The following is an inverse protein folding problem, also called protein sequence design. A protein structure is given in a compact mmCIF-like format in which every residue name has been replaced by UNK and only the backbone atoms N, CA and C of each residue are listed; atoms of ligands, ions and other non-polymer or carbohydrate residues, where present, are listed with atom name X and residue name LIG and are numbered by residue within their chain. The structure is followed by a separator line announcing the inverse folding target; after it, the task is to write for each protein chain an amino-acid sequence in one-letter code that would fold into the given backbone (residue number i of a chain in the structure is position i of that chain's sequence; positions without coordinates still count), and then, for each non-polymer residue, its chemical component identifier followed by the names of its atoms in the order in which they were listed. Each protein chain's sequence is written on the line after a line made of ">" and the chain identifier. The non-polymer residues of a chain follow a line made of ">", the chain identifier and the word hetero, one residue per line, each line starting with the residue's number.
data_IF_705994967117
#
_entry.id   IF_705994967117
#
_cell.length_a   1.000
_cell.length_b   1.000
_cell.length_c   1.000
_cell.angle_alpha   90.00
_cell.angle_beta   90.00
_cell.angle_gamma   90.00
#
_symmetry.space_group_name_H-M   'P 1'
#
loop_
_entity.id
_entity.type
_entity.pdbx_description
1 polymer ?
#
# COMPACT_ATOMS: atom_id res chain seq x y z
N UNK A 1 15.67 -2.14 13.27
CA UNK A 1 14.48 -2.07 14.08
C UNK A 1 13.81 -2.42 12.63
N UNK A 2 13.06 -3.65 12.33
CA UNK A 2 12.15 -3.93 10.95
C UNK A 2 11.43 -3.62 10.95
N UNK A 3 10.77 -2.17 10.68
CA UNK A 3 9.72 -1.47 10.59
C UNK A 3 9.18 -1.73 9.62
N UNK A 4 7.93 -1.99 8.82
CA UNK A 4 7.37 -2.31 7.50
C UNK A 4 6.12 -1.51 8.19
N UNK A 5 5.13 -0.62 6.98
CA UNK A 5 4.16 -0.37 6.79
C UNK A 5 3.53 -1.11 5.88
N UNK A 6 2.34 -1.87 6.71
CA UNK A 6 1.13 -2.39 6.27
C UNK A 6 -0.39 -1.90 5.57
N UNK A 7 -0.36 -1.30 4.57
CA UNK A 7 -1.71 -0.47 4.24
C UNK A 7 -2.69 -1.50 3.72
N UNK A 8 -3.34 -1.71 4.28
CA UNK A 8 -4.93 -2.34 4.16
C UNK A 8 -6.10 -1.38 2.98
N UNK A 9 -6.83 -2.32 2.45
CA UNK A 9 -7.82 -2.02 1.06
C UNK A 9 -8.90 -1.06 1.88
N UNK A 10 -8.95 -1.08 3.11
CA UNK A 10 -9.78 -0.48 4.19
C UNK A 10 -9.53 0.46 4.45
N UNK A 11 -7.96 1.26 3.99
CA UNK A 11 -7.33 2.41 4.73
C UNK A 11 -6.76 2.43 6.06
N UNK A 12 -7.25 1.48 6.59
CA UNK A 12 -6.32 1.42 7.58
C UNK A 12 -4.76 1.14 7.52
N UNK A 13 -3.85 1.78 8.23
CA UNK A 13 -2.73 1.41 8.34
C UNK A 13 -2.27 0.98 9.79
N UNK A 14 -1.16 -0.13 9.19
CA UNK A 14 -0.51 -0.60 10.49
C UNK A 14 0.84 -0.76 10.24
N UNK A 15 1.28 -0.28 11.71
CA UNK A 15 3.10 -0.79 11.52
C UNK A 15 3.55 -2.02 12.38
N UNK A 16 4.18 -3.02 11.11
CA UNK A 16 4.41 -4.36 10.90
C UNK A 16 5.25 -4.64 11.33
N UNK A 17 6.25 -5.90 11.58
CA UNK A 17 7.83 -5.61 11.02
C UNK A 17 7.70 -6.90 10.20
N UNK A 18 8.24 -6.50 9.32
CA UNK A 18 8.79 -7.89 8.20
C UNK A 18 10.40 -8.55 7.76
N UNK A 19 10.80 -9.32 8.17
CA UNK A 19 12.59 -9.40 7.93
C UNK A 19 13.00 -10.09 6.97
N UNK A 20 11.97 -10.60 6.16
CA UNK A 20 12.40 -10.49 4.60
C UNK A 20 11.02 -10.45 3.65
N UNK A 21 11.66 -10.90 2.27
CA UNK A 21 10.41 -10.41 1.30
C UNK A 21 9.47 -11.89 1.68
N UNK A 22 9.98 -13.15 2.22
CA UNK A 22 9.01 -13.98 2.54
C UNK A 22 7.76 -13.83 3.32
N UNK A 23 8.25 -12.72 4.61
CA UNK A 23 7.02 -12.09 5.35
C UNK A 23 6.49 -11.40 4.37
N UNK A 24 6.29 -10.73 3.63
CA UNK A 24 5.92 -9.94 2.71
C UNK A 24 5.00 -10.70 2.11
N UNK A 25 5.46 -11.60 1.42
CA UNK A 25 4.79 -13.12 0.59
C UNK A 25 3.51 -13.54 1.32
N UNK A 26 3.95 -13.63 2.96
CA UNK A 26 2.77 -14.01 3.58
C UNK A 26 1.94 -13.35 3.97
N UNK A 27 2.12 -11.69 4.20
CA UNK A 27 1.81 -10.48 4.47
C UNK A 27 0.50 -10.38 3.45
N UNK A 28 0.94 -10.39 2.58
CA UNK A 28 0.22 -9.88 1.14
C UNK A 28 -0.46 -11.08 0.31
N UNK A 29 -0.39 -12.05 1.20
CA UNK A 29 -1.12 -13.68 0.67
C UNK A 29 -1.29 -13.84 -0.92
N UNK A 30 -0.52 -13.74 -1.43
CA UNK A 30 -0.63 -13.67 -2.79
C UNK A 30 0.85 -14.30 -3.21
N UNK A 31 0.61 -15.09 -4.88
CA UNK A 31 1.34 -15.96 -5.58
C UNK A 31 1.74 -14.47 -7.02
N UNK A 32 2.74 -13.54 -6.58
CA UNK A 32 2.49 -12.86 -7.69
C UNK A 32 3.14 -11.69 -7.00
N UNK A 33 4.16 -10.80 -6.07
CA UNK A 33 4.26 -9.80 -5.02
C UNK A 33 5.35 -8.69 -6.54
N UNK A 34 4.65 -7.71 -7.13
CA UNK A 34 5.35 -7.00 -7.58
C UNK A 34 5.91 -5.62 -6.67
N UNK A 35 6.70 -5.04 -7.01
CA UNK A 35 7.52 -4.00 -6.30
C UNK A 35 7.34 -2.39 -7.32
N UNK A 36 7.14 -1.51 -6.72
CA UNK A 36 7.34 -0.39 -7.43
C UNK A 36 8.22 0.52 -6.41
N UNK A 37 9.41 1.06 -6.60
CA UNK A 37 10.33 2.07 -6.33
C UNK A 37 9.64 3.19 -6.63
N UNK A 38 10.02 4.06 -5.36
CA UNK A 38 10.07 5.23 -5.56
C UNK A 38 10.78 6.23 -6.32
N UNK A 39 10.64 7.61 -6.52
CA UNK A 39 11.37 8.77 -7.39
C UNK A 39 12.82 8.45 -6.81
N UNK A 40 13.31 8.70 -5.80
CA UNK A 40 14.08 8.93 -4.34
C UNK A 40 14.78 7.54 -4.43
N UNK A 41 13.97 6.42 -5.06
CA UNK A 41 14.99 5.18 -4.72
C UNK A 41 14.95 4.56 -3.17
N UNK A 42 14.33 5.84 -2.45
CA UNK A 42 14.03 4.82 -0.07
C UNK A 42 13.01 4.73 -0.24
N UNK A 43 12.00 4.00 -0.96
CA UNK A 43 10.61 3.35 -0.51
C UNK A 43 10.02 2.57 -1.86
N UNK A 44 10.39 1.01 -1.25
CA UNK A 44 9.54 0.11 -1.78
C UNK A 44 7.73 -0.05 -1.77
N UNK A 45 6.92 -0.29 -2.88
CA UNK A 45 5.90 -0.53 -2.79
C UNK A 45 5.65 -1.97 -2.93
N UNK A 46 5.14 -2.90 -1.89
CA UNK A 46 5.51 -4.27 -2.31
C UNK A 46 3.54 -4.33 -2.56
N UNK A 47 3.35 -5.08 -3.56
CA UNK A 47 1.64 -5.34 -3.80
C UNK A 47 1.47 -6.61 -4.35
N UNK A 48 0.27 -7.36 -4.39
CA UNK A 48 -0.01 -8.03 -5.35
C UNK A 48 -1.09 -7.83 -6.06
N UNK A 49 -0.64 -8.20 -7.18
CA UNK A 49 -1.80 -8.03 -8.84
C UNK A 49 -2.47 -8.70 -8.41
N UNK A 50 -2.83 -9.94 -7.66
CA UNK A 50 -4.11 -10.83 -7.67
C UNK A 50 -5.19 -10.64 -7.43
N UNK A 51 -6.28 -10.60 -8.47
CA UNK A 51 -7.64 -10.37 -8.45
C UNK A 51 -8.35 -11.65 -7.64
N UNK A 52 -8.63 -11.72 -6.49
CA UNK A 52 -9.46 -12.63 -5.81
C UNK A 52 -10.24 -11.28 -5.61
N UNK A 53 -11.79 -12.08 -5.36
CA UNK A 53 -13.17 -10.71 -5.41
C UNK A 53 -12.90 -9.62 -4.24
N UNK A 54 -12.37 -9.81 -2.80
CA UNK A 54 -12.01 -9.00 -2.15
C UNK A 54 -10.82 -7.58 -1.94
N UNK A 55 -9.44 -8.08 -3.14
CA UNK A 55 -8.70 -7.56 -3.04
C UNK A 55 -8.61 -6.36 -4.51
N UNK A 56 -9.69 -6.74 -4.92
CA UNK A 56 -10.30 -5.89 -6.10
C UNK A 56 -9.60 -4.15 -6.48
N UNK A 57 -10.54 -3.80 -5.23
CA UNK A 57 -10.38 -2.34 -4.62
C UNK A 57 -8.85 -1.69 -4.55
N UNK A 58 -8.90 -0.69 -5.39
CA UNK A 58 -7.71 0.14 -5.17
C UNK A 58 -7.69 0.93 -3.72
N UNK A 59 -6.40 0.77 -3.28
CA UNK A 59 -5.72 1.22 -1.71
C UNK A 59 -5.01 2.21 -1.95
N UNK A 60 -6.06 2.81 -1.90
CA UNK A 60 -6.31 4.71 -2.14
C UNK A 60 -5.19 5.48 -1.62
N UNK A 61 -4.94 4.84 0.04
CA UNK A 61 -4.00 5.67 0.89
C UNK A 61 -2.22 5.13 0.48
N UNK A 62 -2.19 4.28 -0.45
CA UNK A 62 -1.43 3.52 -0.41
C UNK A 62 -1.01 4.30 -2.15
N UNK A 63 -1.65 4.53 -3.10
CA UNK A 63 -1.61 5.21 -4.19
C UNK A 63 -1.36 6.41 -3.77
N UNK A 64 -1.99 7.52 -3.01
CA UNK A 64 -1.80 8.61 -2.35
C UNK A 64 0.01 8.70 -2.30
N UNK A 65 0.05 7.63 -1.38
CA UNK A 65 1.67 7.86 -1.14
C UNK A 65 2.50 7.51 -2.31
N UNK A 66 2.23 6.57 -2.77
CA UNK A 66 3.17 6.66 -4.16
C UNK A 66 3.37 7.66 -4.69
N UNK A 67 2.06 8.50 -5.17
CA UNK A 67 2.08 9.83 -5.91
C UNK A 67 2.46 10.93 -5.10
N UNK A 68 3.08 10.59 -3.97
CA UNK A 68 3.86 11.88 -3.35
C UNK A 68 5.24 11.62 -2.97
N UNK A 69 5.42 10.26 -3.50
CA UNK A 69 7.27 9.83 -3.08
C UNK A 69 7.67 9.46 -4.95
N UNK A 70 6.74 9.62 -5.77
CA UNK A 70 7.39 9.98 -7.23
C UNK A 70 7.03 10.65 -7.86
N UNK A 71 7.51 10.92 -9.02
CA UNK A 71 7.14 11.78 -10.44
C UNK A 71 5.93 11.86 -11.09
N UNK A 72 5.32 10.95 -10.73
CA UNK A 72 3.76 10.31 -11.12
C UNK A 72 2.74 11.53 -11.34
N UNK A 73 2.02 12.15 -12.28
CA UNK A 73 0.70 12.57 -12.30
C UNK A 73 -0.41 11.86 -11.72
N UNK A 74 -1.75 12.41 -11.17
CA UNK A 74 -2.74 12.18 -10.12
C UNK A 74 -3.71 11.19 -11.34
N UNK A 75 -2.89 11.69 -12.43
CA UNK A 75 -3.58 10.87 -13.68
C UNK A 75 -3.16 9.65 -13.93
N UNK A 76 -1.62 9.48 -14.25
CA UNK A 76 -0.84 8.38 -14.88
C UNK A 76 -0.45 7.48 -13.61
N UNK A 77 -0.66 8.03 -11.93
CA UNK A 77 0.17 7.36 -11.19
C UNK A 77 -0.85 5.31 -11.21
N UNK A 78 0.19 4.87 -10.95
CA UNK A 78 -0.26 3.23 -11.60
C UNK A 78 -0.89 3.08 -9.87
N UNK A 79 -2.10 2.45 -10.15
CA UNK A 79 -3.45 2.29 -9.10
C UNK A 79 -3.20 1.22 -8.36
N UNK A 80 -2.18 1.19 -7.09
CA UNK A 80 -2.36 -0.06 -5.99
C UNK A 80 -3.54 -0.80 -5.77
N UNK A 81 -3.84 -1.98 -6.03
CA UNK A 81 -4.94 -2.72 -5.11
C UNK A 81 -4.33 -3.78 -4.22
N UNK A 82 -5.65 -3.84 -3.83
CA UNK A 82 -5.22 -5.06 -2.15
C UNK A 82 -4.10 -4.36 -1.11
N UNK A 83 -3.50 -5.23 -0.75
CA UNK A 83 -2.98 -5.03 0.38
C UNK A 83 -1.14 -4.54 -0.26
N UNK A 84 -0.92 -3.66 0.32
CA UNK A 84 0.19 -3.23 0.24
C UNK A 84 1.27 -2.43 1.25
N UNK A 85 2.52 -3.33 1.15
CA UNK A 85 3.50 -3.28 2.30
C UNK A 85 4.47 -2.25 1.71
N UNK A 86 4.49 -0.84 2.52
CA UNK A 86 6.05 -0.40 2.34
C UNK A 86 6.87 -0.09 2.85
N UNK A 87 8.09 -0.69 2.45
CA UNK A 87 9.61 -1.20 3.01
C UNK A 87 10.74 -0.24 2.74
N UNK A 88 12.09 -0.60 3.13
CA UNK A 88 13.23 0.34 2.37
C UNK A 88 13.69 -0.75 1.58
N UNK A 89 14.92 -0.59 1.37
CA UNK A 89 16.13 -1.45 0.45
C UNK A 89 17.46 -1.23 0.78
N UNK A 90 18.11 -2.20 1.49
CA UNK A 90 19.50 -1.35 1.84
C UNK A 90 20.50 -1.76 -0.06
N UNK A 91 22.07 -1.20 0.46
CA UNK A 91 22.57 -1.02 -0.57
C UNK A 91 22.43 -1.69 -1.56
N UNK A 92 22.51 -3.45 -1.36
CA UNK A 92 22.54 -4.79 -1.67
C UNK A 92 21.07 -4.42 -2.57
N UNK A 93 19.97 -4.25 -2.18
CA UNK A 93 18.86 -4.02 -3.08
C UNK A 93 17.97 -5.64 -1.89
N UNK A 94 17.98 -5.66 -0.83
CA UNK A 94 17.65 -6.23 -0.11
C UNK A 94 16.50 -5.78 0.92
N UNK A 95 15.56 -6.63 1.00
CA UNK A 95 14.59 -6.09 2.22
C UNK A 95 15.06 -4.90 3.65
N UNK A 96 15.03 -3.77 3.69
CA UNK A 96 14.96 -3.32 4.87
C UNK A 96 14.03 -2.72 5.84
N UNK A 97 14.12 -2.70 6.92
CA UNK A 97 12.93 -1.61 7.30
C UNK A 97 13.14 0.25 7.35
N UNK A 98 11.96 0.78 7.43
CA UNK A 98 11.69 1.37 7.44
C UNK A 98 12.16 2.37 8.91
N UNK A 99 13.05 3.43 8.93
CA UNK A 99 13.67 4.05 10.36
C UNK A 99 12.39 4.89 10.74
N UNK A 100 12.19 5.21 11.93
CA UNK A 100 11.66 6.10 12.24
C UNK A 100 11.69 7.50 11.39
N UNK A 101 12.94 8.20 11.00
CA UNK A 101 12.95 9.10 9.95
C UNK A 101 12.37 9.30 8.74
N UNK A 102 12.45 8.08 8.05
CA UNK A 102 12.26 7.59 6.82
C UNK A 102 10.27 7.33 6.58
N UNK A 103 9.89 6.86 8.20
CA UNK A 103 8.76 6.88 8.79
C UNK A 103 7.73 8.61 8.32
N UNK A 104 8.18 9.48 9.12
CA UNK A 104 8.28 10.55 9.43
C UNK A 104 8.52 11.36 7.74
N UNK A 105 8.99 10.77 6.70
CA UNK A 105 9.35 11.56 5.86
C UNK A 105 8.07 10.93 4.76
N UNK A 106 7.87 9.92 4.69
CA UNK A 106 6.98 9.12 4.47
C UNK A 106 5.09 10.22 4.63
N UNK A 107 5.05 10.31 5.89
CA UNK A 107 4.14 10.58 6.78
C UNK A 107 3.60 12.88 6.26
N UNK A 108 5.25 13.14 6.22
CA UNK A 108 4.78 14.56 5.24
C UNK A 108 4.94 14.54 3.86
N UNK A 109 5.57 13.74 2.98
CA UNK A 109 5.24 13.31 2.01
C UNK A 109 3.49 13.37 1.44
N UNK A 110 3.30 11.79 2.72
CA UNK A 110 1.35 11.83 2.03
C UNK A 110 0.59 12.97 2.55
N UNK A 111 1.16 13.64 3.37
CA UNK A 111 0.20 15.10 3.72
C UNK A 111 0.82 16.72 2.65
N UNK A 112 1.81 16.47 1.80
CA UNK A 112 2.05 17.27 1.08
C UNK A 112 1.04 17.55 -0.19
N UNK A 113 0.33 15.98 -0.36
CA UNK A 113 -0.74 16.55 -1.51
C UNK A 113 -1.68 17.36 -1.50
N UNK A 114 -1.70 18.35 -2.47
CA UNK A 114 -2.48 19.22 -2.03
C UNK A 114 -3.93 18.48 -2.74
N UNK A 115 -4.88 19.36 -2.27
CA UNK A 115 -6.64 19.18 -2.49
C UNK A 115 -7.11 18.72 -3.38
N UNK A 116 -6.58 19.46 -4.81
CA UNK A 116 -6.38 19.23 -6.15
C UNK A 116 -5.81 18.02 -6.62
N UNK A 117 -4.97 17.65 -5.88
CA UNK A 117 -4.04 16.16 -6.21
C UNK A 117 -4.90 15.21 -5.98
N UNK A 118 -4.95 14.93 -4.77
CA UNK A 118 -6.18 14.12 -4.32
C UNK A 118 -7.44 14.13 -4.81
N UNK A 119 -8.44 15.36 -5.09
CA UNK A 119 -9.20 14.71 -6.20
C UNK A 119 -9.51 14.68 -7.45
N UNK A 120 -8.06 14.81 -7.58
CA UNK A 120 -7.84 13.96 -9.52
C UNK A 120 -7.51 12.21 -9.75
N UNK A 121 -6.76 12.68 -8.42
CA UNK A 121 -6.65 10.75 -8.46
C UNK A 121 -7.97 10.45 -7.51
N UNK A 122 -8.98 10.52 -7.05
CA UNK A 122 -9.53 10.20 -6.87
C UNK A 122 -10.57 10.14 -8.00
N UNK A 123 -11.10 10.63 -9.07
CA UNK A 123 -11.41 10.83 -10.12
C UNK A 123 -10.33 9.71 -11.05
N UNK A 124 -9.61 9.66 -11.11
CA UNK A 124 -8.90 8.43 -11.61
C UNK A 124 -9.34 6.84 -10.92
N UNK A 125 -8.99 6.90 -9.69
CA UNK A 125 -9.65 5.56 -9.35
C UNK A 125 -10.65 5.29 -9.48
N UNK A 126 -12.09 6.34 -9.20
CA UNK A 126 -13.32 6.03 -9.59
C UNK A 126 -13.29 5.31 -11.43
N UNK A 127 -12.72 6.28 -12.11
CA UNK A 127 -12.51 5.76 -13.75
C UNK A 127 -12.45 4.52 -13.59
N UNK A 128 -11.32 3.98 -13.09
CA UNK A 128 -10.70 2.62 -13.35
C UNK A 128 -11.41 1.52 -12.19
N UNK A 129 -12.17 2.02 -11.34
CA UNK A 129 -13.10 0.63 -10.45
C UNK A 129 -14.34 0.98 -11.48
N UNK A 130 -15.01 1.83 -12.07
CA UNK A 130 -16.10 2.06 -12.91
C UNK A 130 -16.07 0.86 -14.42
N UNK A 131 -14.66 1.17 -14.35
CA UNK A 131 -14.53 0.21 -16.45
C UNK A 131 -14.61 -1.36 -15.72
N UNK A 132 -14.42 -1.74 -14.74
CA UNK A 132 -14.25 -2.91 -14.28
C UNK A 132 -16.02 -3.58 -13.37
N UNK A 133 -16.66 -2.48 -12.94
CA UNK A 133 -17.81 -2.89 -12.43
C UNK A 133 -19.31 -3.18 -13.83
N UNK A 134 -18.20 -4.24 -14.18
CA UNK A 134 -19.41 -4.94 -15.47
C UNK A 134 -19.73 -5.84 -14.32
N UNK A 135 -21.28 -5.91 -14.64
CA UNK A 135 -21.79 -6.83 -13.48
C UNK A 135 -22.05 -8.23 -12.86
N UNK A 136 -21.07 -8.74 -13.22
CA UNK A 136 -21.54 -10.51 -13.15
C UNK A 136 -20.64 -11.07 -12.17
N UNK A 137 -19.85 -10.26 -11.08
CA UNK A 137 -19.73 -11.09 -10.12
C UNK A 137 -19.20 -10.12 -8.75
N UNK A 138 -20.78 -9.60 -8.28
CA UNK A 138 -20.19 -9.17 -6.88
C UNK A 138 -20.35 -10.02 -5.82
N UNK A 139 -19.56 -11.06 -5.36
CA UNK A 139 -19.66 -12.13 -4.72
C UNK A 139 -18.55 -11.14 -2.98
N UNK A 140 -19.88 -10.61 -2.38
CA UNK A 140 -19.68 -10.02 -0.74
C UNK A 140 -18.64 -10.89 -0.43
N UNK A 141 -17.15 -10.46 -0.51
CA UNK A 141 -16.52 -11.04 0.55
C UNK A 141 -16.67 -9.94 2.13
N UNK A 142 -17.32 -11.01 2.68
CA UNK A 142 -17.32 -10.53 3.94
C UNK A 142 -16.55 -11.50 4.82
N UNK A 143 -15.22 -11.52 4.43
CA UNK A 143 -14.26 -11.53 5.15
C UNK A 143 -13.75 -10.98 6.09
N UNK A 144 -13.95 -10.68 7.39
CA UNK A 144 -13.09 -10.07 8.46
C UNK A 144 -11.07 -10.71 7.89
N UNK A 145 -10.66 -9.70 7.22
CA UNK A 145 -9.76 -10.19 7.69
C UNK A 145 -8.54 -9.65 8.96
N UNK A 146 -9.25 -10.93 9.71
CA UNK A 146 -8.48 -11.18 10.67
C UNK A 146 -7.54 -11.43 10.22
N UNK A 147 -5.91 -10.81 10.63
CA UNK A 147 -4.52 -11.09 10.30
C UNK A 147 -5.10 -11.83 11.94
N UNK A 148 -4.52 -13.40 11.04
CA UNK A 148 -4.28 -14.73 12.41
C UNK A 148 -2.99 -13.76 12.71
N UNK A 149 -2.86 -13.00 13.68
CA UNK A 149 -1.58 -12.54 14.91
C UNK A 149 -1.20 -13.60 14.90
N UNK A 150 -0.42 -14.54 14.26
CA UNK A 150 0.17 -15.99 14.63
C UNK A 150 1.78 -15.50 14.95
N UNK A 151 1.99 -14.66 16.15
CA UNK A 151 3.48 -14.28 16.30
C UNK A 151 3.95 -12.78 16.21
N UNK A 152 3.34 -11.67 15.18
CA UNK A 152 3.63 -10.69 14.88
C UNK A 152 2.56 -9.43 15.65
N UNK A 153 2.86 -9.06 17.07
CA UNK A 153 2.24 -8.06 17.43
C UNK A 153 2.44 -6.84 16.41
N UNK A 154 1.25 -6.19 16.11
CA UNK A 154 1.13 -4.85 15.35
C UNK A 154 0.92 -4.19 16.76
N UNK A 155 2.09 -3.10 16.67
CA UNK A 155 2.90 -2.70 17.64
C UNK A 155 2.20 -1.26 17.97
N UNK A 156 1.78 -0.68 17.30
CA UNK A 156 0.64 0.66 17.51
C UNK A 156 -0.26 0.62 16.03
N UNK A 157 -1.31 1.12 16.35
CA UNK A 157 -2.44 1.77 15.64
C UNK A 157 -2.24 2.89 15.21
N UNK A 158 -1.12 3.62 14.57
CA UNK A 158 -0.74 5.46 14.27
C UNK A 158 -1.86 5.71 13.69
N UNK A 159 -2.85 6.74 13.84
CA UNK A 159 -3.85 7.06 13.51
C UNK A 159 -3.20 8.45 12.48
N UNK A 160 -2.95 8.20 11.06
CA UNK A 160 -2.95 8.77 10.46
C UNK A 160 -4.04 10.18 9.78
N UNK A 161 -3.77 10.91 10.90
CA UNK A 161 -5.41 12.23 10.49
C UNK A 161 -5.91 12.03 9.02
N UNK A 162 -6.66 12.23 8.39
CA UNK A 162 -7.19 12.61 6.88
C UNK A 162 -7.22 14.18 6.76
#
# INVERSE_FOLDING_TARGET
>A
MNTVLYLSVNGAVYETRAYSTADINQLVHDRGLHCLTSADRQFDFWFSPSTHSCQRHVNRKATELLLATTEFTPKTVPLLRGCVVVATHDADGELDGLSWQQLDLLARRGQSLTKQQKRALGRHINRAEDRRTDPLTAARCEGSHHVAFSRVRATSRRAWSE
#
